data_IF_056436664251
#
_entry.id   IF_056436664251
#
_cell.length_a   1.000
_cell.length_b   1.000
_cell.length_c   1.000
_cell.angle_alpha   90.00
_cell.angle_beta   90.00
_cell.angle_gamma   90.00
#
_symmetry.space_group_name_H-M   'P 1'
#
loop_
_entity.id
_entity.type
_entity.pdbx_description
1 polymer ?
#
# COMPACT_ATOMS: atom_id res chain seq x y z
N UNK A 1 -14.38 -17.11 2.54
CA UNK A 1 -13.44 -16.08 2.34
C UNK A 1 -13.54 -14.47 2.78
N UNK A 2 -13.57 -13.57 3.44
CA UNK A 2 -13.93 -12.04 3.33
C UNK A 2 -13.48 -11.74 1.69
N UNK A 3 -14.65 -10.45 1.95
CA UNK A 3 -13.82 -9.98 -0.16
C UNK A 3 -12.82 -9.65 0.27
N UNK A 4 -12.14 -9.29 1.32
CA UNK A 4 -11.03 -8.62 0.96
C UNK A 4 -9.49 -9.22 1.19
N UNK A 5 -10.03 -10.46 1.63
CA UNK A 5 -8.89 -11.63 1.58
C UNK A 5 -8.69 -11.86 0.08
N UNK A 6 -10.35 -11.95 -0.65
CA UNK A 6 -9.96 -12.28 -2.18
C UNK A 6 -9.57 -11.65 -3.27
N UNK A 7 -9.37 -10.37 -3.12
CA UNK A 7 -8.73 -8.90 -3.39
C UNK A 7 -7.12 -9.36 -3.59
N UNK A 8 -6.68 -9.74 -2.25
CA UNK A 8 -5.16 -9.86 -1.88
C UNK A 8 -5.09 -11.38 -2.54
N UNK A 9 -6.07 -12.50 -3.29
CA UNK A 9 -5.52 -14.26 -3.78
C UNK A 9 -5.51 -13.70 -4.89
N UNK A 10 -6.08 -13.21 -5.80
CA UNK A 10 -6.61 -13.21 -7.19
C UNK A 10 -5.76 -12.48 -8.24
N UNK A 11 -4.97 -11.85 -7.61
CA UNK A 11 -4.07 -11.14 -8.89
C UNK A 11 -3.36 -9.99 -8.00
N UNK A 12 -3.60 -9.51 -6.78
CA UNK A 12 -2.66 -8.08 -6.24
C UNK A 12 -1.80 -8.23 -5.60
N UNK A 13 -0.98 -9.21 -5.74
CA UNK A 13 0.79 -9.02 -5.95
C UNK A 13 1.02 -7.65 -6.66
N UNK A 14 0.71 -6.57 -5.92
CA UNK A 14 1.00 -5.30 -7.02
C UNK A 14 0.98 -4.21 -5.99
N UNK A 15 1.25 -2.46 -6.91
CA UNK A 15 1.27 -1.40 -5.83
C UNK A 15 0.17 -1.06 -5.78
N UNK A 16 -0.74 -2.03 -5.08
CA UNK A 16 -1.95 -1.70 -4.53
C UNK A 16 -1.97 -1.93 -2.61
N UNK A 17 -2.87 -0.74 -2.20
CA UNK A 17 -2.90 -0.51 -1.07
C UNK A 17 -4.38 -0.77 -0.91
N UNK A 18 -5.04 -1.36 0.43
CA UNK A 18 -6.17 -1.82 0.75
C UNK A 18 -6.53 -1.07 2.11
N UNK A 19 -7.20 0.06 2.62
CA UNK A 19 -7.69 0.61 3.98
C UNK A 19 -8.72 0.02 4.33
N UNK A 20 -8.55 -0.98 5.15
CA UNK A 20 -9.49 -1.61 5.79
C UNK A 20 -9.78 -1.22 7.42
N UNK A 21 -11.08 -1.49 7.59
CA UNK A 21 -11.43 -1.16 9.04
C UNK A 21 -10.42 -2.12 10.07
N UNK A 22 -10.04 -1.98 10.91
CA UNK A 22 -8.49 -2.21 12.02
C UNK A 22 -9.46 -3.31 12.64
N UNK A 23 -9.00 -4.58 13.05
CA UNK A 23 -9.03 -5.51 13.90
C UNK A 23 -9.06 -5.00 15.59
N UNK A 24 -9.67 -5.47 16.34
CA UNK A 24 -9.25 -5.43 17.96
C UNK A 24 -8.03 -6.38 18.04
N UNK A 25 -7.55 -7.21 17.24
CA UNK A 25 -6.14 -7.51 17.85
C UNK A 25 -4.99 -6.85 17.24
N UNK A 26 -4.85 -6.14 16.25
CA UNK A 26 -4.05 -5.45 15.54
C UNK A 26 -3.59 -4.25 16.71
N UNK A 27 -1.96 -3.97 17.30
CA UNK A 27 -1.28 -3.49 17.89
C UNK A 27 -2.37 -1.70 18.05
N UNK A 28 -2.89 -1.40 18.90
CA UNK A 28 -3.41 0.23 19.14
C UNK A 28 -2.55 0.82 18.63
N UNK A 29 -1.38 1.12 19.45
CA UNK A 29 -0.24 2.25 18.66
C UNK A 29 -0.03 2.57 18.01
N UNK A 30 -0.53 1.27 16.57
CA UNK A 30 -0.40 1.42 15.42
C UNK A 30 -1.35 2.66 14.58
N UNK A 31 -0.91 3.32 14.49
CA UNK A 31 -2.01 4.62 14.05
C UNK A 31 -3.10 4.99 15.17
N UNK A 32 -3.11 5.36 16.01
CA UNK A 32 -4.24 5.34 17.39
C UNK A 32 -5.39 6.18 17.56
N UNK A 33 -5.37 6.87 16.04
CA UNK A 33 -6.15 8.10 16.07
C UNK A 33 -7.56 7.66 15.00
N UNK A 34 -7.05 6.41 14.43
CA UNK A 34 -8.04 5.85 13.22
C UNK A 34 -8.41 4.35 13.38
N UNK A 35 -9.76 4.37 12.89
CA UNK A 35 -10.54 2.85 12.97
C UNK A 35 -9.91 1.85 11.73
N UNK A 36 -8.81 2.81 10.66
CA UNK A 36 -8.31 2.35 9.38
C UNK A 36 -7.10 1.60 9.60
N UNK A 37 -6.71 0.80 8.55
CA UNK A 37 -5.13 0.45 8.37
C UNK A 37 -5.33 0.03 6.70
N UNK A 38 -4.44 0.53 6.23
CA UNK A 38 -4.11 -0.09 4.96
C UNK A 38 -2.90 -0.71 4.98
N UNK A 39 -3.43 -1.97 4.53
CA UNK A 39 -2.55 -2.69 4.01
C UNK A 39 -2.43 -3.13 2.37
N UNK A 40 -0.56 -3.80 2.39
CA UNK A 40 0.06 -4.18 0.96
C UNK A 40 0.81 -5.33 1.11
N UNK A 41 0.15 -5.92 -0.11
CA UNK A 41 1.03 -7.39 -0.40
C UNK A 41 1.90 -7.06 -1.30
N UNK A 42 3.42 -6.51 -1.17
CA UNK A 42 4.05 -6.26 -2.21
C UNK A 42 4.57 -7.57 -2.71
N UNK A 43 4.86 -7.37 -4.60
CA UNK A 43 4.62 -8.51 -5.15
C UNK A 43 6.60 -8.41 -5.63
N UNK A 44 7.02 -8.68 -4.64
CA UNK A 44 8.50 -8.64 -4.40
C UNK A 44 9.14 -9.81 -3.88
N UNK A 45 9.85 -10.95 -4.18
CA UNK A 45 10.20 -12.12 -3.98
C UNK A 45 11.12 -11.94 -2.25
N UNK A 46 11.75 -10.80 -2.59
CA UNK A 46 13.00 -10.79 -1.10
C UNK A 46 11.93 -9.68 -0.18
N UNK A 47 11.15 -8.78 -0.36
CA UNK A 47 10.11 -8.62 0.49
C UNK A 47 9.05 -8.92 1.21
N UNK A 48 8.76 -10.41 0.89
CA UNK A 48 7.68 -11.43 0.65
C UNK A 48 8.52 -12.76 1.54
N UNK A 49 9.41 -12.69 1.50
CA UNK A 49 10.48 -13.81 2.10
C UNK A 49 10.97 -12.99 3.70
N UNK A 50 11.28 -11.61 3.86
CA UNK A 50 11.63 -11.07 4.36
C UNK A 50 10.15 -10.60 5.53
N UNK A 51 9.52 -10.50 5.13
CA UNK A 51 7.52 -10.11 5.60
C UNK A 51 7.43 -11.89 6.25
N UNK A 52 7.82 -12.83 6.20
CA UNK A 52 7.60 -14.25 6.25
C UNK A 52 8.81 -14.77 7.11
N UNK A 53 9.59 -14.25 7.68
CA UNK A 53 10.91 -14.53 8.38
C UNK A 53 10.34 -13.71 9.96
N UNK A 54 9.56 -12.13 9.73
CA UNK A 54 9.38 -11.29 10.59
C UNK A 54 8.33 -12.46 11.61
N UNK A 55 7.80 -12.18 12.66
CA UNK A 55 6.89 -12.89 13.60
C UNK A 55 5.66 -11.99 13.77
N UNK A 56 5.87 -11.00 13.08
CA UNK A 56 4.45 -9.63 12.68
C UNK A 56 4.72 -9.01 11.28
N UNK A 57 3.49 -8.48 11.21
CA UNK A 57 3.56 -7.44 9.89
C UNK A 57 4.54 -6.28 10.01
N UNK A 58 5.20 -6.21 9.04
CA UNK A 58 5.96 -5.04 8.77
C UNK A 58 5.22 -3.52 9.08
N UNK A 59 5.25 -2.98 10.14
CA UNK A 59 4.89 -1.43 9.32
C UNK A 59 5.92 -0.97 8.80
N UNK A 60 5.42 -0.30 7.35
CA UNK A 60 6.09 0.31 6.90
C UNK A 60 5.46 1.71 6.24
N UNK A 61 6.53 2.97 7.35
CA UNK A 61 6.11 4.17 6.30
C UNK A 61 6.79 3.95 4.78
N UNK A 62 6.65 5.24 4.16
CA UNK A 62 6.77 5.26 3.07
C UNK A 62 8.50 5.48 3.32
N UNK A 63 9.35 5.08 2.51
CA UNK A 63 11.03 5.66 2.98
C UNK A 63 11.13 6.72 2.55
N UNK A 64 10.56 8.03 2.70
CA UNK A 64 10.54 9.23 2.39
C UNK A 64 10.50 10.19 3.64
N UNK A 65 11.37 11.40 3.50
CA UNK A 65 10.50 12.33 4.39
C UNK A 65 9.20 12.67 3.27
N UNK A 66 8.54 12.99 4.56
CA UNK A 66 6.74 13.29 4.29
C UNK A 66 6.76 14.42 2.76
N UNK A 67 5.98 13.85 1.87
CA UNK A 67 5.67 14.57 0.44
C UNK A 67 6.64 14.80 -0.42
N UNK A 68 7.35 13.68 -0.35
CA UNK A 68 8.90 13.57 -1.69
C UNK A 68 8.10 12.53 -2.01
N UNK A 69 8.83 12.48 -3.79
CA UNK A 69 8.89 11.31 -4.49
C UNK A 69 9.05 10.26 -4.28
N UNK A 70 8.29 8.96 -4.78
CA UNK A 70 8.78 7.56 -4.22
C UNK A 70 10.35 7.27 -4.74
N UNK A 71 11.17 6.68 -3.86
CA UNK A 71 12.74 6.51 -4.44
C UNK A 71 12.48 5.29 -4.97
N UNK A 72 13.58 5.24 -6.10
CA UNK A 72 13.75 4.15 -6.72
C UNK A 72 15.01 3.14 -6.80
N UNK A 73 15.55 4.32 -5.75
CA UNK A 73 17.22 3.38 -5.53
C UNK A 73 17.64 4.06 -3.92
N UNK A 74 18.73 3.15 -2.98
CA UNK A 74 18.93 3.74 -2.28
C UNK A 74 19.78 5.03 -1.89
N UNK A 75 20.17 5.47 -2.78
CA UNK A 75 20.74 6.71 -2.93
C UNK A 75 19.70 7.92 -2.87
N UNK A 76 18.34 7.89 -3.56
CA UNK A 76 18.08 9.08 -3.34
C UNK A 76 17.08 9.31 -1.76
N UNK A 77 17.78 8.01 -0.89
CA UNK A 77 17.23 8.69 0.40
C UNK A 77 18.35 8.45 1.55
N UNK A 78 19.31 9.02 1.02
CA UNK A 78 20.42 8.74 1.72
C UNK A 78 20.77 10.00 2.81
N UNK A 79 19.99 10.40 2.76
CA UNK A 79 19.85 11.61 4.10
C UNK A 79 19.30 10.78 5.48
N UNK A 80 18.37 10.01 4.71
CA UNK A 80 17.87 8.94 6.45
C UNK A 80 18.78 8.31 7.01
N UNK A 81 20.21 7.83 6.33
CA UNK A 81 21.10 6.92 6.38
C UNK A 81 21.15 6.87 8.12
N UNK A 82 21.98 8.08 8.25
CA UNK A 82 22.17 7.81 9.53
C UNK A 82 21.26 7.77 10.92
N UNK A 83 19.91 7.29 10.43
CA UNK A 83 18.79 7.35 11.30
C UNK A 83 18.16 5.19 11.20
N UNK A 84 18.89 5.38 10.02
CA UNK A 84 18.70 3.81 9.89
C UNK A 84 19.24 2.95 10.20
N UNK A 85 18.94 1.63 10.94
CA UNK A 85 19.58 0.64 11.72
C UNK A 85 20.14 -0.48 10.36
N UNK A 86 19.44 -0.45 9.03
CA UNK A 86 19.73 -1.19 7.94
C UNK A 86 19.06 -1.11 6.60
N UNK A 87 20.03 -0.95 5.83
CA UNK A 87 19.86 -0.78 4.86
C UNK A 87 20.34 -1.85 3.70
N UNK A 88 19.23 -2.39 2.66
CA UNK A 88 18.98 -3.15 1.90
C UNK A 88 19.33 -2.82 -0.03
N UNK A 89 20.40 -2.73 -0.36
CA UNK A 89 19.98 -2.64 -1.82
C UNK A 89 20.14 -3.68 -2.73
N UNK A 90 18.47 -3.33 -3.37
CA UNK A 90 18.26 -4.69 -4.26
C UNK A 90 18.61 -4.22 -5.56
N UNK A 91 19.21 -2.78 -5.98
CA UNK A 91 19.01 -2.27 -6.85
C UNK A 91 18.31 -1.61 -7.42
N UNK A 92 17.66 -1.18 -8.78
CA UNK A 92 16.97 0.05 -9.35
C UNK A 92 15.41 -0.33 -9.14
N UNK A 93 14.42 -0.11 -8.52
CA UNK A 93 12.94 -0.28 -8.61
C UNK A 93 12.51 -0.12 -10.11
N UNK A 94 12.06 -0.43 -11.06
CA UNK A 94 11.50 -0.21 -11.60
C UNK A 94 12.09 0.70 -13.32
N UNK A 95 11.90 1.16 -14.18
CA UNK A 95 12.57 2.04 -15.24
C UNK A 95 12.23 3.10 -14.33
N UNK A 96 13.80 3.49 -14.41
CA UNK A 96 14.02 5.28 -13.95
C UNK A 96 13.72 5.88 -14.73
N UNK A 97 13.86 6.48 -15.95
CA UNK A 97 13.09 6.69 -16.66
C UNK A 97 11.80 7.15 -17.14
N UNK A 98 10.74 6.22 -16.42
CA UNK A 98 9.50 6.50 -16.58
C UNK A 98 9.20 7.22 -15.65
N UNK A 99 8.06 8.05 -15.68
CA UNK A 99 7.61 8.67 -14.60
C UNK A 99 6.38 8.06 -13.87
N UNK A 100 5.99 6.77 -14.41
CA UNK A 100 4.91 6.10 -14.18
C UNK A 100 5.65 5.00 -13.01
N UNK A 101 6.97 4.91 -13.02
CA UNK A 101 7.60 4.35 -12.12
C UNK A 101 7.65 4.81 -11.00
N UNK A 102 7.87 6.43 -10.56
CA UNK A 102 7.30 7.14 -9.55
C UNK A 102 6.31 7.16 -8.70
N UNK A 103 4.83 7.16 -9.31
CA UNK A 103 4.16 6.82 -9.10
C UNK A 103 3.69 5.50 -7.74
N UNK A 104 3.15 6.10 -6.31
CA UNK A 104 3.23 5.25 -5.31
C UNK A 104 2.14 4.06 -5.65
N UNK A 105 2.06 3.19 -4.67
CA UNK A 105 0.88 2.12 -4.49
C UNK A 105 -0.68 3.35 -4.90
N UNK A 106 -1.58 2.56 -5.57
CA UNK A 106 -2.99 2.90 -5.64
C UNK A 106 -3.43 2.44 -4.47
N UNK A 107 -4.06 3.91 -3.38
CA UNK A 107 -4.75 3.66 -2.41
C UNK A 107 -5.87 3.60 -2.64
N UNK A 108 -6.58 2.31 -2.00
CA UNK A 108 -8.50 1.78 -2.04
C UNK A 108 -8.83 1.75 -0.72
N UNK A 109 -10.21 2.82 -0.17
CA UNK A 109 -10.63 2.21 0.40
C UNK A 109 -11.74 1.27 0.41
N UNK A 110 -11.87 0.05 1.28
CA UNK A 110 -12.67 -0.94 1.16
C UNK A 110 -13.62 -1.18 2.90
N UNK A 111 -13.48 -0.01 3.55
CA UNK A 111 -13.87 -0.16 4.89
C UNK A 111 -15.34 0.13 4.49
N UNK A 112 -16.05 0.59 3.53
CA UNK A 112 -17.46 0.25 4.02
C UNK A 112 -17.59 -1.14 2.88
N UNK A 113 -18.90 -1.47 3.34
CA UNK A 113 -18.87 -3.04 2.42
C UNK A 113 -20.02 -2.70 1.46
N UNK A 114 -19.50 -3.26 0.31
CA UNK A 114 -19.87 -3.21 -1.13
C UNK A 114 -19.59 -2.21 -1.90
N UNK A 115 -19.08 -1.43 -1.50
CA UNK A 115 -18.29 0.03 -2.09
C UNK A 115 -17.03 -0.18 -2.30
N UNK A 116 -15.82 1.34 -3.15
CA UNK A 116 -14.45 1.35 -2.50
C UNK A 116 -14.57 2.74 -2.81
N UNK A 117 -13.42 3.53 -2.40
CA UNK A 117 -12.86 4.94 -2.92
C UNK A 117 -11.71 4.94 -2.96
N UNK A 118 -11.33 5.62 -4.41
CA UNK A 118 -9.50 6.23 -4.45
C UNK A 118 -9.16 6.97 -3.45
N UNK A 119 -8.50 6.69 -2.58
CA UNK A 119 -8.21 8.02 -1.57
C UNK A 119 -6.96 8.30 -2.37
N UNK A 120 -6.15 7.54 -3.25
CA UNK A 120 -4.71 7.80 -3.81
C UNK A 120 -4.71 7.55 -5.19
N UNK A 121 -4.65 7.71 -6.64
CA UNK A 121 -4.54 6.99 -7.81
C UNK A 121 -3.05 7.09 -7.90
N UNK A 122 -2.53 5.86 -8.15
CA UNK A 122 -1.04 5.76 -8.46
C UNK A 122 -1.24 4.32 -9.39
N UNK A 123 0.02 3.85 -9.80
CA UNK A 123 0.47 3.02 -10.97
C UNK A 123 -0.71 1.85 -11.19
N UNK A 124 -1.21 0.92 -10.12
CA UNK A 124 -2.33 0.29 -10.43
C UNK A 124 -3.61 1.07 -10.33
N UNK A 125 -3.84 1.97 -10.97
CA UNK A 125 -5.40 2.84 -10.57
C UNK A 125 -6.55 2.16 -11.42
N UNK A 126 -6.11 2.20 -12.78
CA UNK A 126 -7.25 1.48 -13.94
C UNK A 126 -7.21 0.30 -13.54
N UNK A 127 -6.36 -0.49 -13.68
CA UNK A 127 -6.34 -2.19 -13.43
C UNK A 127 -7.25 -2.70 -11.91
N UNK A 128 -7.05 -1.62 -10.86
CA UNK A 128 -7.10 -1.99 -9.51
C UNK A 128 -9.23 -1.29 -9.78
N UNK A 129 -9.69 -0.52 -10.15
CA UNK A 129 -10.64 0.25 -10.27
C UNK A 129 -11.71 -0.72 -11.25
N UNK A 130 -10.82 -1.69 -12.60
CA UNK A 130 -11.86 -2.20 -13.02
C UNK A 130 -11.86 -3.66 -12.75
N UNK A 131 -11.13 -4.83 -11.93
CA UNK A 131 -10.99 -5.19 -11.30
C UNK A 131 -12.10 -5.51 -10.11
N UNK A 132 -12.35 -4.29 -9.17
CA UNK A 132 -13.72 -3.51 -8.25
C UNK A 132 -14.79 -4.42 -8.78
N UNK A 133 -14.79 -3.41 -9.63
CA UNK A 133 -16.65 -3.16 -10.67
C UNK A 133 -16.60 -5.01 -11.48
N UNK A 134 -15.80 -4.82 -12.02
CA UNK A 134 -15.83 -6.37 -12.84
C UNK A 134 -15.99 -7.21 -12.24
N UNK A 135 -15.31 -7.80 -11.60
CA UNK A 135 -14.86 -8.72 -10.45
C UNK A 135 -15.77 -8.82 -9.01
N UNK A 136 -15.92 -8.05 -8.54
CA UNK A 136 -15.94 -7.78 -7.37
C UNK A 136 -17.52 -7.30 -7.12
N UNK A 137 -17.83 -6.65 -7.66
CA UNK A 137 -19.69 -5.89 -8.30
C UNK A 137 -19.32 -4.76 -7.08
N UNK A 138 -18.12 -3.79 -6.95
CA UNK A 138 -17.97 -2.96 -5.71
C UNK A 138 -18.48 -1.33 -6.73
N UNK A 139 -19.16 -0.46 -6.29
CA UNK A 139 -19.51 0.57 -6.21
C UNK A 139 -18.70 1.68 -5.53
N UNK A 140 -18.73 2.10 -6.89
CA UNK A 140 -17.54 3.83 -6.77
C UNK A 140 -18.10 4.43 -5.73
N UNK A 141 -17.60 5.20 -4.79
CA UNK A 141 -17.84 6.33 -3.66
C UNK A 141 -17.44 7.29 -4.03
N UNK A 142 -17.27 8.28 -4.14
CA UNK A 142 -16.76 9.73 -4.35
C UNK A 142 -16.01 9.93 -3.23
N UNK A 143 -14.52 10.22 -3.22
CA UNK A 143 -14.11 10.82 -2.18
C UNK A 143 -14.49 11.26 -1.00
N UNK A 144 -15.55 11.53 0.06
CA UNK A 144 -16.13 12.38 1.02
C UNK A 144 -15.01 13.06 1.23
N UNK A 145 -15.42 14.62 1.15
CA UNK A 145 -14.33 15.25 1.89
C UNK A 145 -14.22 14.56 3.42
N UNK A 146 -12.80 14.71 3.56
CA UNK A 146 -12.41 14.24 5.06
C UNK A 146 -13.34 15.09 6.45
N UNK A 147 -14.08 14.23 6.84
CA UNK A 147 -15.00 14.81 8.04
C UNK A 147 -14.32 14.76 8.78
N UNK A 148 -13.98 16.15 9.79
CA UNK A 148 -13.77 16.24 11.01
C UNK A 148 -13.70 14.72 12.14
#
# INVERSE_FOLDING_TARGET
MPLELRVFSDGDKGPVTLVLKRSEELNKDLNPFTSLVGVRIPNHPFIRELARACPGPLALTSANISCQASTLTVSEFQELWPQLSLIIDGGPIGDMQSPECRLGSTVVDLSVSGKFTIIRPGCALTSTVEILRQKYGLIPEPAGEPGH
#
